data_IF_892920528795
#
_entry.id   IF_892920528795
#
_cell.length_a   1.000
_cell.length_b   1.000
_cell.length_c   1.000
_cell.angle_alpha   90.00
_cell.angle_beta   90.00
_cell.angle_gamma   90.00
#
_symmetry.space_group_name_H-M   'P 1'
#
loop_
_entity.id
_entity.type
_entity.pdbx_description
1 polymer ?
#
# COMPACT_ATOMS: atom_id res chain seq x y z
N UNK A 1 -4.06 27.57 -5.87
CA UNK A 1 -4.52 27.34 -4.89
C UNK A 1 -5.72 26.32 -4.01
N UNK A 2 -4.86 25.34 -2.61
CA UNK A 2 -6.24 24.23 -2.78
C UNK A 2 -6.24 25.15 -1.17
N UNK A 3 -7.75 24.23 -0.47
CA UNK A 3 -7.95 25.22 0.92
C UNK A 3 -8.57 23.89 1.75
N UNK A 4 -8.12 23.50 2.70
CA UNK A 4 -8.65 22.68 3.81
C UNK A 4 -9.88 22.95 4.88
N UNK A 5 -11.03 22.84 4.39
CA UNK A 5 -12.12 23.27 5.34
C UNK A 5 -12.59 22.51 6.10
N UNK A 6 -13.45 22.89 7.36
CA UNK A 6 -14.30 21.98 8.19
C UNK A 6 -15.55 21.88 8.03
N UNK A 7 -16.18 20.85 7.96
CA UNK A 7 -17.99 21.75 7.97
C UNK A 7 -18.56 22.10 9.91
N UNK A 8 -19.19 22.75 9.37
CA UNK A 8 -19.94 23.72 10.76
C UNK A 8 -21.21 23.33 10.64
N UNK A 9 -22.08 23.31 11.71
CA UNK A 9 -23.48 23.43 11.68
C UNK A 9 -23.67 24.70 11.33
N UNK A 10 -24.72 25.45 10.46
CA UNK A 10 -25.14 26.85 10.21
C UNK A 10 -25.52 27.52 11.13
N UNK A 11 -26.76 26.91 11.85
CA UNK A 11 -27.43 27.08 13.18
C UNK A 11 -26.89 27.43 14.35
N UNK A 12 -25.57 26.57 14.64
CA UNK A 12 -24.90 26.95 16.40
C UNK A 12 -23.34 27.22 15.83
N UNK A 13 -22.90 27.64 14.66
CA UNK A 13 -21.42 27.67 14.56
C UNK A 13 -20.18 26.51 15.08
N UNK A 14 -20.82 25.28 15.39
CA UNK A 14 -20.43 24.03 16.06
C UNK A 14 -19.86 23.23 14.87
N UNK A 15 -18.54 22.62 15.32
CA UNK A 15 -17.69 21.61 14.34
C UNK A 15 -18.93 20.64 14.23
N UNK A 16 -19.11 20.29 12.99
CA UNK A 16 -19.78 18.72 12.28
C UNK A 16 -19.75 17.61 13.15
N UNK A 17 -20.44 16.59 13.52
CA UNK A 17 -20.08 15.63 14.36
C UNK A 17 -19.56 14.67 13.15
N UNK A 18 -20.23 14.84 12.42
CA UNK A 18 -20.01 13.59 11.16
C UNK A 18 -18.67 14.16 10.16
N UNK A 19 -17.86 15.30 10.21
CA UNK A 19 -16.81 15.50 9.78
C UNK A 19 -15.47 14.98 10.02
N UNK A 20 -15.20 14.28 9.14
CA UNK A 20 -13.82 14.01 9.20
C UNK A 20 -12.98 14.92 9.94
N UNK A 21 -12.59 15.84 9.35
CA UNK A 21 -11.23 16.78 9.75
C UNK A 21 -11.67 17.57 10.87
N UNK A 22 -12.76 17.58 11.86
CA UNK A 22 -13.86 17.74 12.82
C UNK A 22 -13.33 16.96 13.80
N UNK A 23 -13.61 15.97 13.00
CA UNK A 23 -12.80 14.57 14.03
C UNK A 23 -11.95 14.74 14.55
N UNK A 24 -10.76 14.56 13.33
CA UNK A 24 -9.01 14.68 13.79
C UNK A 24 -8.81 15.86 14.76
N UNK A 25 -9.83 17.09 14.24
CA UNK A 25 -9.16 17.92 15.44
C UNK A 25 -9.77 17.64 16.97
N UNK A 26 -10.84 16.87 17.28
CA UNK A 26 -11.16 16.56 18.52
C UNK A 26 -10.00 15.25 18.67
N UNK A 27 -9.74 14.77 18.32
CA UNK A 27 -8.82 13.72 18.84
C UNK A 27 -7.52 14.05 19.04
N UNK A 28 -6.70 15.31 18.29
CA UNK A 28 -5.85 15.78 19.05
C UNK A 28 -6.07 16.91 20.27
N UNK A 29 -7.53 17.34 20.18
CA UNK A 29 -7.71 18.21 21.38
C UNK A 29 -7.59 17.36 22.31
N UNK A 30 -8.29 16.06 22.37
CA UNK A 30 -8.64 15.18 23.59
C UNK A 30 -6.87 14.70 23.75
N UNK A 31 -5.98 14.25 23.35
CA UNK A 31 -4.93 13.80 24.06
C UNK A 31 -4.17 14.84 24.65
N UNK A 32 -4.66 16.28 24.17
CA UNK A 32 -3.87 17.66 25.50
C UNK A 32 -4.87 17.51 26.39
N UNK A 33 -6.27 17.69 26.30
CA UNK A 33 -6.79 17.46 27.43
C UNK A 33 -6.58 16.16 28.41
N UNK A 34 -6.05 14.86 28.15
CA UNK A 34 -5.82 13.59 29.33
C UNK A 34 -3.84 14.13 29.85
N UNK A 35 -3.59 15.33 29.26
CA UNK A 35 -1.96 15.87 29.76
C UNK A 35 -1.13 14.50 29.11
N UNK A 36 -1.24 13.71 28.54
CA UNK A 36 -0.52 12.47 28.23
C UNK A 36 0.98 13.12 27.28
N UNK A 37 0.29 13.70 26.13
CA UNK A 37 1.01 14.52 25.25
C UNK A 37 0.67 15.73 24.82
N UNK A 38 1.04 16.23 23.90
CA UNK A 38 0.24 17.48 22.86
C UNK A 38 0.18 17.21 22.01
N UNK A 39 1.39 16.22 21.16
CA UNK A 39 1.65 16.40 20.29
C UNK A 39 1.29 14.95 19.66
N UNK A 40 0.74 14.47 18.52
CA UNK A 40 0.81 13.01 17.81
C UNK A 40 1.34 13.25 16.42
N UNK A 41 2.20 12.47 16.21
CA UNK A 41 2.74 12.48 15.27
C UNK A 41 2.66 11.52 14.27
N UNK A 42 2.29 11.88 12.91
CA UNK A 42 1.71 10.09 12.02
C UNK A 42 2.74 10.39 10.66
N UNK A 43 2.81 9.84 10.35
CA UNK A 43 3.91 9.24 9.07
C UNK A 43 3.25 8.05 8.20
N UNK A 44 2.62 7.85 7.13
CA UNK A 44 2.00 7.28 6.41
C UNK A 44 2.66 6.40 4.93
N UNK A 45 3.58 5.16 5.52
CA UNK A 45 4.51 5.04 3.35
C UNK A 45 2.90 3.97 2.95
N UNK A 46 2.69 5.27 2.01
CA UNK A 46 1.29 4.66 1.14
C UNK A 46 1.22 4.35 0.06
N UNK A 47 1.60 3.34 -0.33
CA UNK A 47 1.88 2.49 -1.70
C UNK A 47 0.62 2.86 -2.66
N UNK A 48 0.35 2.35 -3.97
CA UNK A 48 -0.30 2.69 -5.05
C UNK A 48 -0.09 2.20 -6.34
N UNK A 49 -0.98 1.46 -7.28
CA UNK A 49 -0.43 1.03 -8.44
C UNK A 49 -0.13 2.04 -9.14
N UNK A 50 0.43 2.16 -10.65
CA UNK A 50 -0.08 2.87 -11.95
C UNK A 50 -0.14 2.01 -13.14
N UNK A 51 -1.83 1.92 -13.72
CA UNK A 51 -2.10 1.29 -14.95
C UNK A 51 -1.85 1.91 -15.67
N UNK A 52 -2.07 1.61 -17.46
CA UNK A 52 -2.21 2.39 -18.52
C UNK A 52 -3.92 2.38 -18.67
N UNK A 53 -4.53 1.02 -18.67
CA UNK A 53 -5.92 1.56 -18.42
C UNK A 53 -6.91 0.35 -17.60
N UNK A 54 -7.96 0.84 -17.41
CA UNK A 54 -9.06 0.08 -16.33
C UNK A 54 -10.07 -0.07 -16.87
N UNK A 55 -11.04 -1.20 -17.15
CA UNK A 55 -11.93 -1.66 -17.58
C UNK A 55 -12.91 -2.38 -16.69
N UNK A 56 -14.13 -1.94 -16.44
CA UNK A 56 -15.10 -2.96 -15.69
C UNK A 56 -16.27 -2.34 -15.23
N UNK A 57 -17.58 -3.73 -15.12
CA UNK A 57 -18.72 -3.69 -15.29
C UNK A 57 -19.48 -4.71 -14.82
N UNK A 58 -20.44 -4.38 -13.90
CA UNK A 58 -21.62 -5.37 -13.48
C UNK A 58 -22.93 -4.90 -14.05
N UNK A 59 -23.84 -6.08 -14.66
CA UNK A 59 -24.97 -6.20 -15.18
C UNK A 59 -25.86 -7.47 -14.76
N UNK A 60 -26.94 -7.53 -15.18
CA UNK A 60 -27.78 -8.76 -14.83
C UNK A 60 -27.25 -10.07 -15.17
N UNK A 61 -26.16 -10.36 -16.39
CA UNK A 61 -25.90 -11.30 -16.88
C UNK A 61 -24.36 -11.33 -17.07
N UNK A 62 -23.76 -10.26 -16.52
CA UNK A 62 -22.05 -10.43 -16.63
C UNK A 62 -21.50 -9.47 -15.40
N UNK A 63 -20.40 -9.72 -15.46
CA UNK A 63 -19.73 -9.18 -14.19
C UNK A 63 -18.30 -9.41 -14.06
N UNK A 64 -17.57 -8.11 -14.80
CA UNK A 64 -15.92 -8.10 -14.89
C UNK A 64 -15.10 -6.77 -14.81
N UNK A 65 -14.09 -7.28 -14.67
CA UNK A 65 -13.01 -6.14 -14.45
C UNK A 65 -11.77 -6.49 -15.16
N UNK A 66 -10.90 -5.58 -15.38
CA UNK A 66 -9.55 -5.61 -16.47
C UNK A 66 -8.72 -4.61 -16.21
N UNK A 67 -7.50 -5.12 -15.86
CA UNK A 67 -6.57 -4.01 -15.55
C UNK A 67 -5.72 -4.58 -16.26
N UNK A 68 -4.64 -3.71 -16.94
CA UNK A 68 -3.80 -3.56 -18.00
C UNK A 68 -2.50 -2.41 -17.56
N UNK A 69 -1.79 -2.61 -17.52
CA UNK A 69 -0.82 -1.58 -17.16
C UNK A 69 0.41 -2.54 -18.40
N UNK A 70 1.00 -2.15 -18.61
CA UNK A 70 2.75 -2.08 -18.94
C UNK A 70 3.16 -3.64 -18.35
N UNK A 71 3.15 -3.41 -17.69
CA UNK A 71 4.00 -3.98 -16.17
C UNK A 71 2.78 -5.60 -15.78
N UNK A 72 1.73 -5.91 -16.41
CA UNK A 72 1.16 -6.35 -16.09
C UNK A 72 0.48 -7.75 -16.28
N UNK A 73 0.04 -8.53 -14.89
CA UNK A 73 -0.33 -10.46 -15.28
C UNK A 73 -0.67 -11.00 -16.38
N UNK A 74 -1.36 -10.46 -17.87
CA UNK A 74 -2.73 -10.80 -18.32
C UNK A 74 -2.93 -11.45 -19.62
N UNK A 75 -1.75 -11.70 -20.32
CA UNK A 75 -1.70 -11.74 -21.75
C UNK A 75 -1.55 -12.64 -22.35
N UNK A 76 -2.43 -13.34 -23.30
CA UNK A 76 -2.38 -14.77 -23.94
C UNK A 76 -3.11 -15.36 -24.58
N UNK A 77 -3.68 -14.87 -25.89
CA UNK A 77 -4.35 -16.21 -27.03
C UNK A 77 -5.04 -15.05 -27.98
N UNK A 78 -4.45 -15.26 -29.21
CA UNK A 78 -5.28 -15.10 -30.39
C UNK A 78 -4.23 -14.85 -32.06
N UNK A 79 -5.31 -14.73 -32.72
CA UNK A 79 -4.39 -14.67 -34.51
C UNK A 79 -5.01 -13.24 -34.86
N UNK A 80 -4.79 -13.24 -36.55
CA UNK A 80 -4.57 -12.29 -37.72
C UNK A 80 -4.53 -12.74 -39.11
N UNK A 81 -5.03 -12.22 -40.14
CA UNK A 81 -4.71 -13.31 -40.94
C UNK A 81 -3.62 -13.73 -42.05
N UNK A 82 -2.29 -12.97 -41.99
CA UNK A 82 -1.11 -12.97 -42.52
C UNK A 82 -0.86 -14.14 -42.43
N UNK A 83 -0.58 -15.41 -41.24
CA UNK A 83 0.42 -16.30 -41.12
C UNK A 83 1.62 -16.03 -40.13
N UNK A 84 1.40 -17.63 -39.56
CA UNK A 84 3.16 -17.58 -39.09
C UNK A 84 4.36 -18.50 -39.65
N UNK A 85 4.99 -17.56 -39.94
CA UNK A 85 6.26 -17.95 -41.03
C UNK A 85 7.70 -18.76 -40.07
N UNK A 86 7.76 -19.29 -38.80
CA UNK A 86 8.43 -19.24 -37.84
C UNK A 86 9.91 -20.72 -38.44
N UNK A 87 10.57 -19.68 -37.76
CA UNK A 87 12.12 -20.24 -38.04
C UNK A 87 13.00 -20.57 -36.88
N UNK A 88 13.66 -21.49 -36.43
CA UNK A 88 14.30 -21.57 -35.14
C UNK A 88 15.62 -22.00 -34.81
N UNK A 89 16.93 -21.76 -34.25
CA UNK A 89 17.90 -22.43 -33.84
C UNK A 89 17.51 -23.05 -32.53
N UNK A 90 18.43 -23.92 -31.81
CA UNK A 90 18.63 -24.54 -30.50
C UNK A 90 19.48 -23.99 -29.59
N UNK A 91 19.55 -24.51 -28.29
CA UNK A 91 20.49 -24.18 -27.09
C UNK A 91 21.68 -24.80 -27.31
N UNK A 92 22.61 -23.98 -26.77
CA UNK A 92 23.97 -23.96 -26.15
C UNK A 92 25.44 -24.47 -26.81
N UNK A 93 25.71 -23.41 -27.48
CA UNK A 93 27.11 -22.82 -27.78
C UNK A 93 27.54 -21.34 -26.46
N UNK A 94 28.39 -21.43 -26.16
CA UNK A 94 28.48 -20.51 -25.13
C UNK A 94 30.05 -19.78 -25.02
N UNK A 95 30.42 -18.76 -24.38
CA UNK A 95 31.25 -18.15 -23.83
C UNK A 95 31.28 -16.84 -24.66
N UNK A 96 31.07 -15.99 -23.32
CA UNK A 96 31.38 -13.97 -23.70
C UNK A 96 32.62 -14.00 -24.14
N UNK A 97 32.71 -13.05 -25.07
CA UNK A 97 33.33 -11.51 -24.31
C UNK A 97 32.96 -10.19 -24.57
N UNK A 98 33.23 -8.93 -23.79
CA UNK A 98 32.38 -7.70 -23.94
C UNK A 98 33.88 -6.72 -24.02
N UNK A 99 33.68 -5.48 -24.38
CA UNK A 99 34.65 -4.63 -25.22
C UNK A 99 36.12 -4.58 -25.72
N UNK A 100 36.31 -4.47 -26.74
CA UNK A 100 36.26 -3.16 -27.45
C UNK A 100 36.08 -2.76 -28.88
N UNK A 101 35.61 -2.04 -29.26
CA UNK A 101 35.63 -1.11 -30.68
C UNK A 101 35.55 0.58 -30.41
N UNK A 102 34.86 0.97 -29.76
CA UNK A 102 34.59 2.31 -28.77
C UNK A 102 35.48 2.31 -27.54
N UNK A 103 36.64 2.96 -27.33
CA UNK A 103 37.80 2.46 -26.71
C UNK A 103 38.49 3.75 -25.79
N UNK A 104 38.12 5.02 -25.72
CA UNK A 104 38.19 5.95 -25.08
C UNK A 104 37.88 6.61 -24.13
N UNK A 105 36.45 5.90 -23.46
CA UNK A 105 35.75 6.43 -22.64
C UNK A 105 36.48 6.19 -20.76
N UNK A 106 36.57 5.42 -20.56
CA UNK A 106 37.20 5.25 -19.40
C UNK A 106 38.57 6.13 -18.58
N UNK A 107 39.54 6.31 -19.88
CA UNK A 107 40.81 6.87 -20.07
C UNK A 107 40.43 8.29 -19.45
N UNK A 108 39.01 8.71 -20.34
CA UNK A 108 38.47 10.18 -20.15
C UNK A 108 38.32 10.30 -18.52
N UNK A 109 37.42 9.48 -18.39
CA UNK A 109 36.73 9.55 -16.63
C UNK A 109 37.55 9.53 -15.87
N UNK A 110 38.87 8.21 -15.63
CA UNK A 110 39.90 7.91 -14.58
C UNK A 110 40.59 8.97 -14.84
N UNK A 111 41.37 9.65 -15.78
CA UNK A 111 42.36 10.88 -15.66
C UNK A 111 41.63 11.28 -15.39
N UNK A 112 40.46 11.87 -15.11
CA UNK A 112 40.04 13.72 -14.82
C UNK A 112 39.84 12.98 -13.11
N UNK A 113 39.50 12.45 -12.46
CA UNK A 113 39.36 11.45 -11.43
C UNK A 113 40.71 11.60 -10.35
N UNK A 114 41.32 10.96 -10.95
CA UNK A 114 42.96 11.11 -10.73
C UNK A 114 43.73 12.37 -10.57
N UNK A 115 43.27 13.11 -11.60
CA UNK A 115 43.58 14.62 -11.74
C UNK A 115 43.13 15.55 -10.66
N UNK A 116 41.98 15.12 -10.71
CA UNK A 116 40.86 15.90 -9.11
C UNK A 116 40.68 15.71 -8.19
N UNK A 117 41.54 14.13 -7.72
CA UNK A 117 41.60 13.21 -6.72
C UNK A 117 39.96 12.68 -5.69
N UNK A 118 39.38 11.96 -6.49
CA UNK A 118 37.92 12.15 -6.17
C UNK A 118 37.99 10.35 -5.57
N UNK A 119 37.94 9.43 -6.29
CA UNK A 119 38.11 8.37 -5.93
C UNK A 119 38.83 6.72 -6.11
N UNK A 120 38.65 5.74 -5.69
CA UNK A 120 39.63 4.93 -6.38
C UNK A 120 39.16 3.55 -7.26
N UNK A 121 37.81 2.99 -6.66
CA UNK A 121 37.56 1.86 -7.23
C UNK A 121 35.62 1.60 -7.65
N UNK A 122 35.34 0.86 -8.87
CA UNK A 122 33.49 0.84 -9.12
C UNK A 122 33.87 -0.83 -9.77
N UNK A 123 32.46 -1.34 -10.05
CA UNK A 123 32.38 -2.57 -10.56
C UNK A 123 31.46 -3.31 -11.57
N UNK A 124 31.16 -4.26 -12.65
CA UNK A 124 30.24 -4.38 -13.21
C UNK A 124 30.27 -5.23 -13.66
N UNK A 125 29.10 -6.46 -14.33
CA UNK A 125 28.88 -7.59 -14.98
C UNK A 125 27.26 -7.94 -15.06
N UNK A 126 26.87 -9.04 -16.03
CA UNK A 126 25.83 -8.88 -16.71
C UNK A 126 25.15 -11.25 -16.73
N UNK A 127 24.32 -11.68 -17.67
CA UNK A 127 23.38 -11.02 -18.85
C UNK A 127 22.20 -12.59 -19.09
N UNK A 128 21.42 -12.33 -19.93
CA UNK A 128 20.29 -13.17 -20.80
C UNK A 128 19.58 -13.97 -20.25
N UNK A 129 18.46 -14.66 -20.92
CA UNK A 129 17.63 -14.89 -22.25
C UNK A 129 16.22 -15.39 -21.71
N UNK A 130 15.31 -15.16 -22.51
CA UNK A 130 14.15 -15.93 -22.96
C UNK A 130 12.89 -15.63 -24.11
N UNK A 131 12.08 -16.21 -24.79
CA UNK A 131 11.21 -15.84 -25.42
C UNK A 131 9.31 -16.46 -25.02
N UNK A 132 8.53 -15.93 -26.16
CA UNK A 132 7.23 -15.67 -25.68
C UNK A 132 6.23 -15.62 -27.20
N UNK A 133 4.93 -15.42 -26.79
CA UNK A 133 3.81 -14.62 -27.52
C UNK A 133 2.35 -14.05 -26.86
N UNK A 134 1.58 -13.97 -27.46
CA UNK A 134 1.55 -12.43 -28.10
C UNK A 134 -0.10 -12.08 -28.69
N UNK A 135 -1.54 -12.48 -28.28
CA UNK A 135 -2.33 -11.41 -28.77
C UNK A 135 -3.41 -12.11 -27.52
N UNK A 136 -5.05 -11.25 -27.83
CA UNK A 136 -6.24 -11.89 -27.22
C UNK A 136 -7.31 -11.73 -27.84
N UNK A 137 -8.02 -13.08 -27.51
CA UNK A 137 -9.48 -13.35 -27.61
C UNK A 137 -11.01 -13.28 -26.80
N UNK A 138 -11.67 -12.96 -27.49
CA UNK A 138 -13.28 -13.14 -26.98
C UNK A 138 -14.57 -13.80 -28.01
N UNK A 139 -15.22 -14.06 -26.99
CA UNK A 139 -16.59 -15.19 -27.52
C UNK A 139 -17.75 -15.24 -26.76
N UNK A 140 -18.85 -14.28 -27.38
CA UNK A 140 -20.48 -14.46 -26.38
C UNK A 140 -21.25 -15.03 -27.62
N UNK A 141 -22.12 -16.06 -26.71
CA UNK A 141 -23.24 -16.83 -27.49
C UNK A 141 -23.98 -16.98 -26.36
N UNK A 142 -25.53 -17.37 -27.24
CA UNK A 142 -26.56 -17.69 -26.27
C UNK A 142 -26.21 -18.43 -24.68
N UNK A 143 -25.37 -18.91 -24.63
CA UNK A 143 -25.07 -20.24 -23.78
C UNK A 143 -23.58 -20.00 -22.80
N UNK A 144 -22.67 -19.05 -23.56
CA UNK A 144 -21.46 -19.04 -22.93
C UNK A 144 -20.97 -17.28 -23.13
N UNK A 145 -20.27 -16.83 -22.22
CA UNK A 145 -19.67 -15.45 -21.91
C UNK A 145 -18.32 -15.01 -21.41
N UNK A 146 -17.48 -15.00 -21.88
CA UNK A 146 -15.82 -14.89 -21.38
C UNK A 146 -14.66 -13.46 -21.44
N UNK A 147 -14.03 -13.43 -21.27
CA UNK A 147 -12.83 -12.29 -22.20
C UNK A 147 -11.68 -12.37 -21.24
N UNK A 148 -10.66 -11.87 -21.39
CA UNK A 148 -9.04 -12.09 -21.25
C UNK A 148 -8.57 -10.74 -21.43
N UNK A 149 -7.38 -10.87 -21.28
CA UNK A 149 -6.57 -9.02 -20.79
C UNK A 149 -4.92 -9.46 -21.80
N UNK A 150 -4.58 -8.45 -22.42
CA UNK A 150 -3.45 -8.16 -22.74
C UNK A 150 -2.31 -6.91 -22.26
N UNK A 151 -1.29 -7.19 -22.65
CA UNK A 151 -0.02 -6.13 -21.49
C UNK A 151 1.56 -6.93 -22.43
N UNK A 152 2.26 -5.96 -22.39
CA UNK A 152 3.60 -6.03 -23.11
C UNK A 152 4.80 -6.41 -22.06
N UNK A 153 5.01 -6.08 -21.19
CA UNK A 153 5.97 -5.89 -20.65
C UNK A 153 5.94 -6.48 -18.76
N UNK A 154 5.22 -7.72 -19.00
CA UNK A 154 4.88 -8.88 -18.59
C UNK A 154 5.80 -9.56 -18.88
N UNK A 155 6.34 -10.50 -17.44
CA UNK A 155 6.98 -12.04 -17.85
C UNK A 155 6.66 -13.10 -18.83
N UNK A 156 5.40 -13.13 -19.02
CA UNK A 156 4.85 -13.57 -20.33
C UNK A 156 4.38 -12.66 -21.69
N UNK A 157 5.11 -11.78 -21.59
CA UNK A 157 4.99 -10.72 -22.07
C UNK A 157 6.76 -10.04 -23.00
N UNK A 158 7.06 -11.07 -23.32
CA UNK A 158 8.65 -11.54 -23.91
C UNK A 158 8.83 -12.20 -25.40
N UNK A 159 7.59 -12.26 -25.87
CA UNK A 159 7.28 -12.37 -27.28
C UNK A 159 7.39 -10.80 -28.65
N UNK A 160 6.49 -10.13 -28.27
CA UNK A 160 5.40 -8.85 -28.78
C UNK A 160 6.43 -8.74 -30.21
N UNK A 161 6.27 -9.12 -31.21
CA UNK A 161 6.37 -8.20 -32.53
C UNK A 161 6.51 -6.89 -32.27
N UNK A 162 7.12 -6.08 -33.76
CA UNK A 162 6.88 -4.52 -33.63
C UNK A 162 5.42 -3.96 -33.78
N UNK A 163 5.01 -3.24 -33.12
CA UNK A 163 3.50 -2.35 -32.98
C UNK A 163 3.89 -1.04 -33.46
N UNK A 164 2.88 -0.63 -34.14
CA UNK A 164 2.34 0.69 -34.82
C UNK A 164 2.37 1.76 -33.57
N UNK A 165 2.39 1.59 -32.62
CA UNK A 165 2.35 2.98 -31.57
C UNK A 165 2.99 2.36 -30.64
N UNK A 166 3.60 1.58 -29.75
CA UNK A 166 4.60 1.11 -28.73
C UNK A 166 6.03 0.82 -29.82
N UNK A 167 5.93 0.33 -30.61
CA UNK A 167 7.28 0.23 -31.27
C UNK A 167 7.74 -1.36 -30.83
N UNK A 168 9.19 -1.67 -31.38
CA UNK A 168 9.73 -2.92 -31.12
C UNK A 168 9.80 -3.19 -29.54
N UNK A 169 9.65 -4.48 -28.87
CA UNK A 169 9.51 -5.09 -27.34
C UNK A 169 10.99 -4.83 -26.82
N UNK A 170 10.90 -4.14 -25.77
CA UNK A 170 12.15 -3.67 -25.44
C UNK A 170 13.09 -4.69 -24.37
N UNK A 171 12.20 -5.54 -23.80
CA UNK A 171 12.63 -6.38 -23.01
C UNK A 171 12.57 -5.49 -20.76
N UNK A 172 13.48 -5.72 -20.23
CA UNK A 172 13.72 -5.68 -19.03
C UNK A 172 12.38 -5.05 -18.21
N UNK A 173 11.83 -6.66 -17.84
CA UNK A 173 10.20 -6.69 -17.27
C UNK A 173 10.31 -7.02 -15.50
N UNK A 174 9.48 -6.65 -14.53
CA UNK A 174 9.24 -6.89 -13.55
C UNK A 174 8.51 -8.21 -13.43
N UNK A 175 9.10 -8.96 -12.78
CA UNK A 175 8.05 -10.29 -12.13
C UNK A 175 7.49 -10.24 -11.50
N UNK A 176 6.39 -10.83 -11.11
CA UNK A 176 5.75 -11.05 -9.63
C UNK A 176 6.43 -11.20 -8.48
N UNK A 177 6.58 -10.15 -7.74
CA UNK A 177 7.09 -9.93 -6.01
C UNK A 177 9.23 -9.94 -6.60
N UNK A 178 9.01 -9.14 -7.76
CA UNK A 178 10.14 -8.92 -7.58
C UNK A 178 10.65 -7.45 -8.29
N UNK A 179 9.49 -6.48 -7.58
CA UNK A 179 9.43 -5.12 -8.44
C UNK A 179 9.91 -4.17 -7.42
N UNK A 180 10.77 -4.73 -6.34
CA UNK A 180 11.45 -3.83 -4.99
C UNK A 180 12.56 -3.32 -5.49
N UNK A 181 12.81 -2.29 -6.16
CA UNK A 181 14.07 -1.16 -6.33
C UNK A 181 14.73 -1.84 -7.02
N UNK A 182 14.41 -2.35 -8.60
CA UNK A 182 15.19 -2.65 -9.79
C UNK A 182 15.65 -1.19 -10.29
N UNK A 183 16.39 -0.92 -10.91
CA UNK A 183 16.70 0.20 -11.79
C UNK A 183 16.25 0.54 -13.07
N UNK A 184 16.36 1.60 -13.46
CA UNK A 184 15.70 1.51 -15.25
C UNK A 184 16.93 0.91 -15.68
N UNK A 185 16.39 0.07 -17.07
CA UNK A 185 15.04 0.50 -17.60
C UNK A 185 13.89 -0.63 -17.57
N UNK A 186 13.70 -1.91 -15.97
CA UNK A 186 13.44 -2.35 -15.67
C UNK A 186 12.44 -1.62 -14.61
N UNK A 187 12.76 -0.94 -14.12
CA UNK A 187 11.62 0.32 -13.58
C UNK A 187 11.61 1.27 -14.38
N UNK A 188 10.13 1.27 -15.42
CA UNK A 188 9.52 2.60 -16.04
C UNK A 188 8.97 3.64 -15.50
N UNK A 189 8.79 3.54 -14.36
CA UNK A 189 7.93 4.84 -13.64
C UNK A 189 9.05 5.98 -12.65
N UNK A 190 10.22 5.68 -13.10
CA UNK A 190 11.15 6.10 -12.20
C UNK A 190 11.12 7.65 -12.17
N UNK A 191 10.93 8.26 -13.88
CA UNK A 191 10.67 9.35 -14.21
C UNK A 191 8.67 10.06 -13.49
N UNK A 192 8.29 9.07 -13.70
CA UNK A 192 6.42 9.55 -13.21
C UNK A 192 6.67 9.73 -11.94
N UNK A 193 7.53 9.05 -10.88
CA UNK A 193 7.92 8.99 -9.36
C UNK A 193 8.35 10.38 -9.50
N UNK A 194 9.35 10.58 -10.21
CA UNK A 194 9.80 11.52 -9.80
C UNK A 194 9.17 13.12 -10.07
N UNK A 195 8.28 12.97 -11.32
CA UNK A 195 7.69 14.27 -11.60
C UNK A 195 6.47 14.50 -10.25
N UNK A 196 5.74 13.42 -9.73
CA UNK A 196 5.26 13.28 -8.54
C UNK A 196 5.64 13.77 -7.16
N UNK A 197 7.22 13.41 -7.23
CA UNK A 197 7.76 13.86 -6.01
C UNK A 197 8.09 15.45 -6.25
N UNK A 198 8.73 15.55 -7.38
CA UNK A 198 8.40 17.37 -7.67
C UNK A 198 7.30 18.28 -7.32
N UNK A 199 6.34 17.66 -7.87
CA UNK A 199 4.79 17.95 -7.83
C UNK A 199 4.26 18.16 -6.25
N UNK A 200 4.70 17.29 -5.54
CA UNK A 200 4.56 17.07 -3.77
C UNK A 200 5.81 18.42 -3.27
N UNK A 201 6.70 18.42 -3.42
CA UNK A 201 7.35 19.49 -2.94
C UNK A 201 6.65 20.86 -3.44
N UNK A 202 6.55 21.30 -4.90
CA UNK A 202 5.78 22.72 -5.24
C UNK A 202 4.78 22.48 -4.37
N UNK A 203 3.80 21.92 -3.75
CA UNK A 203 2.62 21.95 -2.52
C UNK A 203 2.99 21.90 -1.14
N UNK A 204 4.30 21.96 -0.77
CA UNK A 204 4.99 22.15 0.23
C UNK A 204 4.97 20.65 1.02
N UNK A 205 4.55 19.75 0.58
CA UNK A 205 4.98 17.93 0.92
C UNK A 205 6.56 17.61 0.67
N UNK A 206 7.02 17.79 1.82
CA UNK A 206 8.48 17.54 1.70
C UNK A 206 8.89 16.00 1.37
N UNK A 207 9.26 15.27 0.53
CA UNK A 207 9.67 14.02 0.14
C UNK A 207 10.76 13.24 0.90
N UNK A 208 10.93 12.46 1.34
CA UNK A 208 11.41 12.07 2.15
C UNK A 208 12.58 10.68 1.04
N UNK A 209 11.58 9.71 0.61
CA UNK A 209 11.87 8.71 -0.57
C UNK A 209 11.17 8.55 -1.62
N UNK A 210 11.44 7.51 -2.63
CA UNK A 210 10.77 7.09 -3.74
C UNK A 210 11.15 5.67 -4.37
N UNK A 211 10.12 4.72 -4.61
CA UNK A 211 10.98 3.57 -4.53
C UNK A 211 9.54 3.27 -5.92
N UNK A 212 10.15 1.66 -6.58
CA UNK A 212 9.09 1.04 -6.84
C UNK A 212 9.03 -0.44 -6.30
N UNK A 213 7.78 -0.66 -6.01
CA UNK A 213 7.27 -1.47 -4.76
C UNK A 213 7.20 -3.35 -5.35
N UNK A 214 7.25 -3.86 -4.33
CA UNK A 214 7.24 -5.23 -4.40
C UNK A 214 6.67 -5.99 -5.51
N UNK A 215 5.22 -5.29 -6.10
CA UNK A 215 4.17 -5.86 -7.12
C UNK A 215 4.70 -5.79 -8.15
N UNK A 216 4.52 -6.34 -9.30
CA UNK A 216 4.49 -6.20 -10.48
C UNK A 216 3.55 -4.99 -11.17
N UNK A 217 3.04 -4.61 -12.41
CA UNK A 217 1.88 -3.79 -12.52
C UNK A 217 1.89 -2.26 -12.32
N UNK A 218 3.39 -1.78 -11.68
CA UNK A 218 3.42 -0.37 -11.56
C UNK A 218 3.05 -0.05 -10.33
N UNK A 219 3.51 -1.07 -9.34
CA UNK A 219 3.09 -0.40 -7.65
C UNK A 219 4.15 0.54 -7.19
N UNK A 220 4.28 1.47 -6.68
CA UNK A 220 5.02 2.61 -6.06
C UNK A 220 4.89 3.13 -4.66
N UNK A 221 6.19 3.47 -4.11
CA UNK A 221 6.19 3.99 -2.97
C UNK A 221 6.56 5.61 -2.87
N UNK A 222 5.84 6.48 -2.45
CA UNK A 222 6.76 7.88 -1.61
C UNK A 222 6.71 7.86 -0.80
N UNK A 223 7.11 8.07 0.07
CA UNK A 223 7.35 8.60 1.78
C UNK A 223 7.93 9.79 1.61
N UNK A 224 6.84 10.57 2.22
CA UNK A 224 6.82 11.98 2.67
C UNK A 224 7.01 11.82 4.37
N UNK A 225 7.75 13.45 4.37
CA UNK A 225 7.77 13.88 5.50
C UNK A 225 6.24 13.94 6.64
N UNK A 226 6.45 13.31 8.20
CA UNK A 226 5.55 12.98 8.98
C UNK A 226 5.07 14.28 9.45
N UNK A 227 3.91 14.48 9.98
CA UNK A 227 3.15 16.17 10.69
C UNK A 227 2.58 15.84 11.51
N UNK A 228 1.36 16.78 12.44
CA UNK A 228 0.82 16.18 13.16
C UNK A 228 -0.26 15.50 13.01
N UNK A 229 -1.02 14.73 13.05
CA UNK A 229 -2.23 13.87 13.02
C UNK A 229 -2.86 14.69 11.91
N UNK A 230 -3.52 15.49 12.40
CA UNK A 230 -4.36 16.72 11.20
C UNK A 230 -3.67 17.11 10.41
N UNK A 231 -2.31 17.35 9.90
CA UNK A 231 -1.50 17.94 9.13
C UNK A 231 -1.22 16.72 7.91
N UNK A 232 -1.12 15.33 9.08
CA UNK A 232 -0.65 14.40 7.87
C UNK A 232 -1.96 13.70 7.14
N UNK A 233 -3.40 14.22 7.74
CA UNK A 233 -3.92 13.66 7.27
C UNK A 233 -4.65 14.81 5.84
N UNK A 234 -4.07 15.97 6.26
CA UNK A 234 -4.43 16.67 5.23
C UNK A 234 -3.74 16.54 4.11
N UNK A 235 -2.39 15.98 4.16
CA UNK A 235 -1.26 15.82 3.21
C UNK A 235 -1.31 14.43 2.59
N UNK A 236 -1.72 13.32 3.39
CA UNK A 236 -2.25 12.38 2.57
C UNK A 236 -3.87 12.25 1.15
N UNK A 237 -4.62 13.77 1.64
CA UNK A 237 -5.43 13.70 0.40
C UNK A 237 -5.09 14.76 -0.44
N UNK A 238 -3.76 15.43 -0.18
CA UNK A 238 -2.90 16.07 -1.41
C UNK A 238 -2.28 15.18 -2.03
N UNK A 239 -1.68 14.20 -1.27
CA UNK A 239 -0.93 13.21 -2.10
C UNK A 239 -1.74 12.41 -3.18
N UNK A 240 -2.69 11.89 -2.45
CA UNK A 240 -3.57 11.05 -3.57
C UNK A 240 -4.30 11.56 -4.50
N UNK A 241 -4.12 13.16 -4.80
CA UNK A 241 -4.73 14.18 -5.47
C UNK A 241 -3.42 14.45 -6.33
N UNK A 242 -2.53 14.42 -5.81
CA UNK A 242 -1.04 14.79 -7.21
C UNK A 242 -0.97 13.60 -7.43
N UNK A 243 -0.65 12.44 -6.70
CA UNK A 243 -0.18 11.30 -7.51
C UNK A 243 -1.36 10.88 -8.99
N UNK A 244 -2.41 10.52 -8.30
CA UNK A 244 -3.70 10.80 -9.77
C UNK A 244 -3.28 11.44 -10.59
N UNK A 245 -3.17 13.18 -10.40
CA UNK A 245 -3.41 13.94 -11.28
C UNK A 245 -1.89 13.59 -12.35
N UNK A 246 -1.12 13.19 -11.67
CA UNK A 246 0.42 13.16 -12.64
C UNK A 246 0.20 12.20 -13.39
N UNK A 247 -0.12 11.05 -12.63
CA UNK A 247 -0.20 10.07 -13.46
C UNK A 247 -1.22 10.38 -14.45
N UNK A 248 -2.19 11.23 -14.62
CA UNK A 248 -3.16 11.44 -15.54
C UNK A 248 -2.77 12.15 -16.83
N UNK A 249 -1.79 12.94 -16.41
CA UNK A 249 -0.95 13.60 -16.82
C UNK A 249 -0.26 13.39 -18.24
N UNK A 250 0.24 11.79 -17.67
CA UNK A 250 1.24 11.25 -18.23
C UNK A 250 0.39 9.83 -19.00
N UNK A 251 -0.95 10.41 -19.28
CA UNK A 251 -1.56 8.74 -20.12
C UNK A 251 -1.84 7.82 -19.16
N UNK A 252 -1.90 7.85 -17.77
CA UNK A 252 -1.64 6.68 -16.94
C UNK A 252 -2.82 6.70 -16.19
N UNK A 253 -3.18 6.14 -15.26
CA UNK A 253 -4.81 5.50 -14.28
C UNK A 253 -4.01 4.98 -12.79
N UNK A 254 -3.30 6.11 -11.82
CA UNK A 254 -3.23 5.66 -10.40
C UNK A 254 -4.60 5.30 -9.45
N UNK A 255 -4.24 3.73 -8.99
CA UNK A 255 -5.26 3.58 -7.39
C UNK A 255 -4.86 3.10 -6.39
N UNK A 256 -5.27 3.52 -5.23
CA UNK A 256 -4.66 3.11 -3.63
C UNK A 256 -5.69 2.43 -3.58
N UNK A 257 -6.12 0.87 -4.55
CA UNK A 257 -7.02 -0.07 -3.30
C UNK A 257 -5.89 -0.72 -3.14
N UNK A 258 -6.31 -1.47 -1.79
CA UNK A 258 -5.49 -2.39 -1.14
C UNK A 258 -5.13 -3.92 -1.92
N UNK A 259 -6.14 -4.77 -3.06
CA UNK A 259 -5.69 -5.40 -3.64
C UNK A 259 -5.56 -4.82 -4.98
N UNK A 260 -5.56 -4.50 -5.84
CA UNK A 260 -5.89 -4.34 -7.30
C UNK A 260 -5.33 -5.89 -8.02
N UNK A 261 -4.87 -6.31 -7.80
CA UNK A 261 -4.32 -7.59 -8.51
C UNK A 261 -4.19 -9.02 -7.50
N UNK A 262 -4.76 -10.10 -7.65
CA UNK A 262 -4.78 -11.46 -7.00
C UNK A 262 -3.36 -12.15 -7.73
N UNK A 263 -2.86 -12.26 -6.69
CA UNK A 263 -1.18 -13.25 -6.74
C UNK A 263 0.08 -12.45 -6.39
N UNK A 264 -0.46 -11.10 -6.66
CA UNK A 264 1.39 -10.11 -6.45
C UNK A 264 0.78 -9.83 -4.93
N UNK A 265 1.94 -8.48 -4.96
CA UNK A 265 1.46 -7.44 -3.87
C UNK A 265 0.40 -6.70 -3.63
N UNK A 266 -0.15 -6.01 -2.84
CA UNK A 266 -0.81 -4.82 -2.43
C UNK A 266 -1.35 -3.84 -1.58
N UNK A 267 -1.42 -2.88 -1.81
CA UNK A 267 -1.19 -1.56 -1.34
C UNK A 267 -1.38 -1.51 0.12
N UNK A 268 -0.62 -1.23 1.08
CA UNK A 268 -0.66 -1.00 2.72
C UNK A 268 -0.82 0.71 2.54
N UNK A 269 -0.76 0.91 3.69
CA UNK A 269 -0.66 2.61 4.33
C UNK A 269 0.01 2.10 5.84
N UNK A 270 1.31 2.03 5.81
CA UNK A 270 2.24 1.87 7.03
C UNK A 270 2.09 2.83 8.17
N UNK A 271 1.42 2.68 9.25
CA UNK A 271 1.10 4.31 10.02
C UNK A 271 2.08 3.94 10.82
N UNK A 272 3.62 4.89 11.19
CA UNK A 272 4.25 5.25 11.80
C UNK A 272 3.77 6.38 12.62
N UNK A 273 3.64 5.91 14.26
CA UNK A 273 3.56 7.04 15.39
C UNK A 273 4.01 6.92 16.14
N UNK A 274 4.39 8.63 16.83
CA UNK A 274 4.98 9.01 18.05
C UNK A 274 3.97 9.89 18.55
N UNK A 275 4.17 9.83 20.02
CA UNK A 275 3.50 10.98 20.94
C UNK A 275 4.44 11.50 21.57
N UNK A 276 4.40 12.96 21.80
CA UNK A 276 5.08 13.64 22.13
C UNK A 276 4.69 14.75 23.35
N UNK A 277 5.35 15.32 23.81
CA UNK A 277 5.02 16.58 25.01
C UNK A 277 6.20 17.83 25.13
N UNK A 278 5.86 18.79 24.11
CA UNK A 278 6.94 19.99 23.44
C UNK A 278 7.69 18.96 22.88
N UNK A 279 9.15 19.19 22.87
CA UNK A 279 10.12 18.86 22.06
C UNK A 279 10.48 17.72 22.98
N UNK A 280 9.87 17.13 23.33
CA UNK A 280 10.34 15.83 24.68
C UNK A 280 9.41 14.17 23.82
N UNK A 281 10.13 13.44 22.84
CA UNK A 281 9.64 12.52 22.93
C UNK A 281 9.02 11.22 23.78
N UNK A 282 8.14 10.83 23.49
CA UNK A 282 7.35 9.62 24.84
C UNK A 282 7.44 8.51 24.77
N UNK A 283 7.53 8.53 23.47
CA UNK A 283 7.65 6.37 23.05
C UNK A 283 9.59 6.11 23.57
N UNK A 284 10.00 6.50 23.70
CA UNK A 284 11.70 5.98 23.95
C UNK A 284 11.76 6.10 25.14
N UNK A 285 12.20 4.73 25.55
CA UNK A 285 12.64 3.79 26.68
C UNK A 285 13.95 3.09 26.96
N UNK A 286 13.97 2.53 27.99
CA UNK A 286 14.90 1.56 28.23
C UNK A 286 14.21 0.10 28.16
N UNK A 287 13.10 -0.44 27.67
CA UNK A 287 12.52 -1.68 27.43
C UNK A 287 12.43 -2.38 26.05
N UNK A 288 12.04 -3.16 25.83
CA UNK A 288 11.98 -4.09 24.55
C UNK A 288 12.23 -2.64 23.57
N UNK A 289 13.07 -3.15 22.28
CA UNK A 289 12.96 -2.60 21.17
C UNK A 289 13.33 -0.77 21.85
N UNK A 290 13.95 -0.15 22.53
CA UNK A 290 13.81 1.18 23.08
C UNK A 290 12.95 1.59 23.45
N UNK A 291 11.71 1.20 23.77
CA UNK A 291 10.54 1.56 24.39
C UNK A 291 10.63 2.28 25.71
N UNK A 292 9.90 2.85 25.85
CA UNK A 292 9.06 3.28 26.79
C UNK A 292 7.48 2.51 27.46
N UNK A 293 7.32 2.61 28.47
CA UNK A 293 6.15 1.72 29.18
C UNK A 293 4.75 2.64 28.55
N UNK A 294 5.04 3.63 28.31
CA UNK A 294 3.98 4.24 27.72
C UNK A 294 3.30 3.67 26.34
N UNK A 295 4.65 4.21 25.33
CA UNK A 295 5.05 3.12 23.96
C UNK A 295 3.92 1.91 24.16
N UNK A 296 4.22 1.09 25.09
CA UNK A 296 3.96 -0.44 25.10
C UNK A 296 2.71 -0.32 25.80
N UNK A 297 1.84 0.27 26.41
CA UNK A 297 0.81 0.58 26.81
C UNK A 297 -0.12 0.85 25.72
N UNK A 298 0.28 1.62 24.58
CA UNK A 298 -0.20 2.62 24.03
C UNK A 298 -0.19 1.08 22.70
N UNK A 299 0.76 0.36 21.93
CA UNK A 299 0.87 -0.54 21.46
C UNK A 299 -0.36 -1.73 22.08
N UNK A 300 -0.31 -2.19 23.50
CA UNK A 300 -1.41 -2.67 24.06
C UNK A 300 -2.32 -2.29 23.75
N UNK A 301 -2.99 -0.88 23.60
CA UNK A 301 -4.20 -0.02 23.53
C UNK A 301 -4.76 -0.57 22.03
N UNK A 302 -3.74 -0.12 21.21
CA UNK A 302 -3.65 -0.76 19.80
C UNK A 302 -3.92 -2.21 19.32
N UNK A 303 -2.80 -2.95 19.85
CA UNK A 303 -3.72 -4.36 19.41
C UNK A 303 -5.24 -4.68 19.84
N UNK A 304 -5.06 -4.39 21.33
CA UNK A 304 -6.33 -4.61 21.84
C UNK A 304 -8.03 -4.21 20.84
N UNK A 305 -7.66 -3.05 20.64
CA UNK A 305 -8.62 -2.37 19.35
C UNK A 305 -8.88 -2.25 18.52
N UNK A 306 -7.31 -3.45 17.89
CA UNK A 306 -7.40 -3.37 16.24
C UNK A 306 -8.73 -4.06 15.51
N UNK A 307 -9.54 -4.90 16.15
CA UNK A 307 -10.13 -5.21 14.76
C UNK A 307 -11.75 -4.38 14.62
N UNK A 308 -11.86 -3.26 15.71
CA UNK A 308 -12.87 -2.37 15.60
C UNK A 308 -11.87 -0.82 14.90
N UNK A 309 -10.35 -0.97 15.23
CA UNK A 309 -9.54 0.24 14.38
C UNK A 309 -9.72 -0.10 13.03
N UNK A 310 -9.80 -1.40 12.88
CA UNK A 310 -9.55 -1.56 11.01
C UNK A 310 -10.82 -1.21 10.29
N UNK A 311 -12.04 -1.74 11.19
CA UNK A 311 -13.22 -0.70 10.45
C UNK A 311 -12.90 0.90 9.80
N UNK A 312 -12.21 1.36 10.23
CA UNK A 312 -11.97 2.78 9.72
C UNK A 312 -10.59 2.66 9.21
N UNK A 313 -9.51 1.95 9.75
CA UNK A 313 -8.24 2.06 8.89
C UNK A 313 -7.57 0.83 7.60
N UNK A 314 -8.65 0.16 7.59
CA UNK A 314 -8.66 -1.09 6.45
C UNK A 314 -10.52 -1.15 5.84
N UNK A 315 -10.85 -0.09 5.65
CA UNK A 315 -12.60 -0.23 5.59
C UNK A 315 -13.52 -0.48 4.21
N UNK A 316 -12.88 -1.21 3.50
CA UNK A 316 -13.52 -1.78 2.18
C UNK A 316 -13.15 -3.39 2.18
N UNK A 317 -14.27 -3.61 1.26
CA UNK A 317 -14.18 -5.10 0.86
C UNK A 317 -12.86 -5.75 0.15
N UNK A 318 -12.25 -4.96 -0.44
CA UNK A 318 -11.11 -5.12 -1.21
C UNK A 318 -10.06 -4.99 -0.44
N UNK A 319 -10.03 -4.35 0.96
CA UNK A 319 -9.06 -4.77 2.35
C UNK A 319 -9.07 -5.96 2.69
N UNK A 320 -10.00 -6.82 2.60
CA UNK A 320 -9.97 -7.88 3.22
C UNK A 320 -9.59 -8.76 2.33
N UNK A 321 -8.82 -8.66 1.19
CA UNK A 321 -7.91 -9.45 0.24
C UNK A 321 -6.74 -8.89 0.34
N UNK A 322 -6.54 -7.41 0.91
CA UNK A 322 -4.43 -7.71 1.22
C UNK A 322 -4.63 -8.27 2.55
N UNK A 323 -5.64 -8.16 3.83
CA UNK A 323 -5.15 -8.52 4.80
C UNK A 323 -5.40 -10.18 4.97
N UNK A 324 -5.26 -10.97 3.82
CA UNK A 324 -4.79 -12.26 3.77
C UNK A 324 -3.29 -12.88 4.31
N UNK A 325 -3.42 -14.24 4.74
CA UNK A 325 -1.64 -14.70 4.92
C UNK A 325 -0.74 -15.12 3.24
N UNK A 326 0.29 -14.97 3.26
CA UNK A 326 1.59 -14.98 2.06
C UNK A 326 1.89 -13.78 1.19
N UNK A 327 1.13 -12.51 2.02
CA UNK A 327 1.77 -10.86 0.90
C UNK A 327 2.26 -10.24 1.64
N UNK A 328 3.36 -10.53 2.81
CA UNK A 328 3.42 -9.90 3.86
C UNK A 328 2.34 -8.75 4.87
N UNK A 329 0.92 -9.33 4.62
CA UNK A 329 0.08 -8.92 5.07
C UNK A 329 0.10 -9.16 6.51
N UNK A 330 -0.02 -8.12 7.58
CA UNK A 330 0.26 -8.36 9.17
C UNK A 330 -1.19 -8.57 9.37
N UNK A 331 -1.65 -9.45 9.21
CA UNK A 331 -2.90 -10.24 10.11
C UNK A 331 -2.57 -10.45 11.44
N UNK A 332 -1.65 -10.54 11.91
CA UNK A 332 -1.36 -11.17 13.23
C UNK A 332 -1.02 -10.23 14.39
N UNK A 333 -1.76 -9.70 15.57
CA UNK A 333 -1.84 -8.79 16.32
C UNK A 333 -1.14 -8.93 17.57
N UNK A 334 0.35 -9.01 16.96
CA UNK A 334 1.82 -9.24 17.64
C UNK A 334 2.46 -7.70 17.21
N UNK A 335 3.53 -7.82 18.50
CA UNK A 335 4.16 -6.58 17.78
C UNK A 335 5.96 -6.91 17.66
N UNK A 336 6.84 -6.63 16.85
CA UNK A 336 8.30 -7.23 16.98
C UNK A 336 9.25 -5.98 16.39
N UNK A 337 10.52 -5.95 16.93
CA UNK A 337 11.22 -5.45 16.39
C UNK A 337 11.91 -5.36 15.23
N UNK A 338 11.72 -6.53 13.98
CA UNK A 338 12.35 -6.80 12.97
C UNK A 338 10.98 -7.71 12.12
N UNK A 339 9.97 -7.91 12.37
CA UNK A 339 9.31 -9.32 11.82
C UNK A 339 8.34 -7.90 11.22
N UNK A 340 8.17 -8.36 9.73
CA UNK A 340 6.90 -7.75 9.14
C UNK A 340 5.81 -8.41 8.75
N UNK A 341 5.48 -9.55 9.15
CA UNK A 341 3.95 -9.96 9.71
C UNK A 341 3.57 -9.75 10.09
N UNK A 342 4.14 -9.14 11.45
CA UNK A 342 3.75 -8.72 12.57
C UNK A 342 2.37 -7.17 12.68
N UNK A 343 1.24 -7.46 13.11
CA UNK A 343 0.89 -5.73 13.14
C UNK A 343 1.38 -4.40 13.31
N UNK A 344 1.61 -4.76 14.36
CA UNK A 344 3.28 -3.44 14.93
C UNK A 344 4.68 -3.84 14.77
N UNK A 345 5.36 -3.02 13.55
CA UNK A 345 6.68 -3.10 13.83
C UNK A 345 7.65 -1.81 14.47
N UNK A 346 8.63 -2.28 15.45
CA UNK A 346 9.26 -1.02 16.10
C UNK A 346 10.49 -0.68 15.04
N UNK A 347 10.51 0.55 14.60
CA UNK A 347 11.61 0.50 13.85
C UNK A 347 12.95 0.85 14.18
N UNK A 348 14.24 0.07 14.00
CA UNK A 348 15.38 -0.19 14.87
C UNK A 348 16.34 0.71 14.19
N UNK A 349 16.44 1.96 13.12
CA UNK A 349 17.58 2.24 12.50
C UNK A 349 17.91 3.20 13.03
N UNK A 350 17.42 3.72 14.52
CA UNK A 350 18.69 4.21 14.68
C UNK A 350 18.38 4.62 16.37
N UNK A 351 19.21 4.80 17.26
CA UNK A 351 19.10 4.73 18.39
C UNK A 351 18.59 6.31 18.87
N UNK A 352 18.95 7.33 18.55
CA UNK A 352 18.08 8.70 18.74
C UNK A 352 16.44 8.42 18.99
N UNK A 353 16.37 8.61 20.63
CA UNK A 353 15.11 9.06 20.89
C UNK A 353 14.23 9.67 20.41
N UNK A 354 14.35 10.93 19.31
CA UNK A 354 13.76 11.61 19.00
C UNK A 354 12.97 11.00 17.07
N UNK A 355 13.54 9.63 17.20
CA UNK A 355 12.99 8.84 15.88
C UNK A 355 12.16 7.44 16.25
N UNK A 356 12.24 7.28 17.67
CA UNK A 356 12.14 5.99 18.46
C UNK A 356 10.06 6.10 17.96
N UNK A 357 9.61 5.21 17.67
CA UNK A 357 7.94 5.06 16.93
C UNK A 357 7.50 3.91 16.73
N UNK A 358 6.18 3.91 16.76
CA UNK A 358 5.70 2.23 16.32
C UNK A 358 5.33 2.41 14.54
N UNK A 359 5.13 1.34 14.08
CA UNK A 359 4.63 0.90 12.40
C UNK A 359 3.43 0.22 12.80
N UNK A 360 2.63 1.09 12.61
CA UNK A 360 0.98 -0.12 12.46
C UNK A 360 1.08 -0.45 10.96
N UNK A 361 1.08 -1.86 10.79
CA UNK A 361 0.69 -1.79 9.31
C UNK A 361 -0.16 -2.52 8.57
N UNK A 362 -1.31 -3.36 9.29
CA UNK A 362 -2.60 -3.34 9.02
C UNK A 362 -3.43 -2.59 8.04
N UNK A 363 -3.51 -1.15 7.98
CA UNK A 363 -3.97 -0.29 6.95
C UNK A 363 -3.77 -0.05 6.02
N UNK A 364 -4.86 0.47 5.24
CA UNK A 364 -4.50 0.75 3.76
C UNK A 364 -5.11 1.47 3.22
N UNK A 365 -4.66 2.58 1.93
CA UNK A 365 -4.82 3.80 1.41
C UNK A 365 -6.65 4.01 0.83
N UNK A 366 -7.20 3.17 1.30
CA UNK A 366 -8.65 3.30 0.90
C UNK A 366 -9.34 4.18 2.01
N UNK A 367 -9.01 4.25 2.95
CA UNK A 367 -8.94 4.97 4.36
C UNK A 367 -9.61 6.47 4.14
N UNK A 368 -10.42 6.83 5.14
CA UNK A 368 -10.26 8.25 5.24
C UNK A 368 -9.67 8.42 6.45
N UNK A 369 -8.45 9.07 5.78
CA UNK A 369 -7.03 9.26 6.94
C UNK A 369 -7.87 9.99 8.47
N UNK A 370 -8.52 11.18 8.54
CA UNK A 370 -8.87 11.69 9.47
C UNK A 370 -9.95 10.63 10.54
N UNK A 371 -10.15 9.92 10.05
CA UNK A 371 -11.09 8.93 10.89
C UNK A 371 -10.15 7.39 11.32
N UNK A 372 -9.39 7.13 10.37
CA UNK A 372 -8.41 6.03 10.25
C UNK A 372 -7.22 6.75 11.76
N UNK A 373 -6.52 7.49 11.61
CA UNK A 373 -5.30 8.07 12.57
C UNK A 373 -6.27 8.36 14.25
N UNK A 374 -7.31 8.74 13.65
CA UNK A 374 -8.06 9.39 15.02
C UNK A 374 -8.60 7.98 15.77
N UNK A 375 -8.90 6.89 14.91
CA UNK A 375 -9.33 5.67 15.57
C UNK A 375 -7.93 4.90 16.19
N UNK A 376 -6.86 4.77 15.59
CA UNK A 376 -5.50 4.80 16.39
C UNK A 376 -5.12 5.49 17.34
N UNK A 377 -4.96 6.98 16.92
CA UNK A 377 -5.02 7.53 18.55
C UNK A 377 -5.41 7.81 19.86
N UNK A 378 -6.97 7.58 19.50
CA UNK A 378 -7.98 7.10 20.55
C UNK A 378 -7.67 5.45 21.00
N UNK A 379 -7.43 4.36 20.18
CA UNK A 379 -7.11 3.34 21.10
C UNK A 379 -5.90 3.31 21.55
N UNK A 380 -4.66 4.03 21.24
CA UNK A 380 -3.38 4.01 21.91
C UNK A 380 -3.50 5.00 23.28
N UNK A 381 -4.35 5.85 22.90
CA UNK A 381 -4.95 6.44 24.57
C UNK A 381 -5.53 5.71 25.87
N UNK A 382 -6.61 4.78 25.02
CA UNK A 382 -7.18 4.02 25.81
C UNK A 382 -6.08 2.77 26.61
N UNK A 383 -5.00 2.38 26.06
CA UNK A 383 -4.20 2.14 25.91
C UNK A 383 -3.38 2.17 27.33
N UNK A 384 -2.80 3.59 26.81
CA UNK A 384 -1.65 4.29 28.04
C UNK A 384 -3.03 4.67 28.97
N UNK A 385 -3.96 5.11 29.25
CA UNK A 385 -5.22 5.38 30.43
C UNK A 385 -5.19 3.81 31.66
N UNK A 386 -4.97 2.59 30.56
CA UNK A 386 -5.88 1.37 31.32
C UNK A 386 -4.79 0.31 31.56
N UNK A 387 -3.51 1.42 31.01
CA UNK A 387 -1.94 0.41 31.20
C UNK A 387 -2.06 -0.90 30.46
N UNK A 388 -2.65 -1.18 29.74
CA UNK A 388 -2.65 -2.27 28.86
C UNK A 388 -1.70 -3.03 27.99
N UNK A 389 -0.79 -4.47 28.61
CA UNK A 389 -0.03 -4.78 28.13
C UNK A 389 -0.05 -5.64 26.89
N UNK A 390 0.83 -5.40 26.32
CA UNK A 390 0.86 -6.11 24.74
C UNK A 390 1.04 -7.55 24.59
N UNK A 391 1.44 -7.68 25.96
CA UNK A 391 2.07 -8.79 25.70
C UNK A 391 4.07 -9.09 25.83
N UNK A 392 4.09 -10.48 25.55
CA UNK A 392 5.37 -10.44 24.78
C UNK A 392 5.65 -10.71 23.29
N UNK A 393 6.75 -10.10 23.06
CA UNK A 393 6.91 -9.45 21.69
C UNK A 393 6.95 -10.83 20.67
N UNK A 394 7.09 -11.32 19.55
CA UNK A 394 7.19 -12.33 18.57
C UNK A 394 7.94 -12.19 17.53
N UNK A 395 9.35 -12.15 18.09
CA UNK A 395 9.96 -12.40 17.21
C UNK A 395 11.28 -12.90 16.18
N UNK A 396 9.73 -14.54 16.56
CA UNK A 396 10.28 -15.18 15.09
C UNK A 396 9.60 -15.35 14.03
N UNK A 397 9.73 -15.16 13.02
CA UNK A 397 8.92 -15.16 11.73
C UNK A 397 7.06 -15.92 12.07
N UNK A 398 6.30 -15.50 11.29
CA UNK A 398 5.10 -16.22 11.86
C UNK A 398 4.80 -16.88 10.63
N UNK A 399 5.33 -17.08 9.25
CA UNK A 399 5.01 -17.96 8.00
C UNK A 399 5.93 -19.51 8.97
N UNK A 400 6.89 -19.24 9.52
CA UNK A 400 8.01 -20.41 10.05
C UNK A 400 7.30 -20.90 11.73
N UNK A 401 6.35 -20.45 11.97
CA UNK A 401 5.41 -21.29 13.24
C UNK A 401 4.78 -22.38 12.85
N UNK A 402 4.78 -23.08 14.39
CA UNK A 402 3.72 -24.55 13.99
C UNK A 402 2.43 -23.58 13.62
N UNK A 403 1.62 -24.76 13.50
CA UNK A 403 -0.21 -24.57 13.51
C UNK A 403 -0.58 -24.38 14.76
N UNK A 404 0.25 -25.47 16.18
CA UNK A 404 0.11 -25.20 17.36
C UNK A 404 0.26 -24.11 18.32
N UNK A 405 1.37 -22.91 17.76
CA UNK A 405 1.77 -21.92 18.38
C UNK A 405 1.11 -20.80 17.66
N UNK A 406 0.55 -21.18 16.33
CA UNK A 406 -0.16 -19.97 15.62
C UNK A 406 -1.81 -19.55 15.84
N UNK A 407 -2.23 -20.84 16.24
CA UNK A 407 -3.66 -20.91 17.11
C UNK A 407 -4.00 -20.12 18.53
N UNK A 408 -2.43 -19.80 19.16
CA UNK A 408 -2.95 -18.72 19.92
C UNK A 408 -2.57 -17.52 20.10
N UNK A 409 -2.08 -17.15 18.80
CA UNK A 409 -1.59 -15.65 18.42
C UNK A 409 -3.02 -15.13 17.75
N UNK A 410 -3.41 -14.18 18.60
CA UNK A 410 -5.28 -13.16 17.93
C UNK A 410 -4.69 -12.79 16.66
N UNK A 411 -5.79 -12.86 15.55
CA UNK A 411 -5.42 -12.31 14.53
C UNK A 411 -6.78 -11.11 14.14
N UNK A 412 -6.49 -10.27 13.07
CA UNK A 412 -7.80 -9.74 12.26
C UNK A 412 -8.94 -10.07 11.88
N UNK A 413 -10.11 -9.33 11.83
CA UNK A 413 -11.11 -10.13 11.35
C UNK A 413 -10.89 -10.20 9.65
N UNK A 414 -11.47 -11.12 9.32
CA UNK A 414 -11.44 -11.93 7.88
C UNK A 414 -12.08 -11.07 7.10
N UNK A 415 -13.10 -10.14 7.36
CA UNK A 415 -14.01 -9.67 6.70
C UNK A 415 -14.74 -8.47 7.09
N UNK A 416 -15.06 -7.46 6.15
CA UNK A 416 -15.22 -5.83 6.47
C UNK A 416 -16.86 -6.11 7.91
N UNK A 417 -17.23 -6.99 7.36
CA UNK A 417 -18.40 -7.11 8.28
C UNK A 417 -18.09 -7.76 9.63
N UNK A 418 -16.77 -8.46 9.65
CA UNK A 418 -16.45 -9.03 10.86
C UNK A 418 -15.97 -7.73 11.93
N UNK A 419 -15.13 -6.96 11.07
CA UNK A 419 -14.46 -5.38 11.81
C UNK A 419 -15.84 -4.32 12.18
N UNK A 420 -16.57 -4.48 11.32
CA UNK A 420 -17.97 -3.61 11.71
C UNK A 420 -18.96 -4.23 12.76
N UNK A 421 -18.88 -5.42 13.21
CA UNK A 421 -18.86 -6.40 14.42
C UNK A 421 -18.33 -6.37 15.61
N UNK A 422 -17.07 -5.92 15.20
CA UNK A 422 -15.84 -5.74 16.23
C UNK A 422 -16.24 -4.10 16.99
N UNK A 423 -16.14 -2.99 15.58
CA UNK A 423 -16.93 -1.75 16.32
C UNK A 423 -17.88 -1.82 16.88
N UNK A 424 -19.15 -2.38 16.83
CA UNK A 424 -20.43 -2.31 17.35
C UNK A 424 -19.99 -2.90 18.62
N UNK A 425 -19.21 -3.86 19.21
CA UNK A 425 -19.39 -4.45 20.16
C UNK A 425 -18.14 -3.66 20.93
N UNK A 426 -17.25 -2.63 20.59
CA UNK A 426 -16.20 -2.34 21.01
C UNK A 426 -15.56 -0.97 20.14
N UNK A 427 -16.46 0.18 20.70
CA UNK A 427 -16.10 1.88 20.70
C UNK A 427 -16.24 2.53 21.58
N UNK A 428 -16.14 1.98 22.81
CA UNK A 428 -16.33 3.23 23.88
C UNK A 428 -15.33 4.06 24.06
N UNK A 429 -13.67 3.12 23.63
CA UNK A 429 -12.68 4.43 23.52
C UNK A 429 -12.88 5.19 22.76
N UNK A 430 -13.56 5.08 21.62
CA UNK A 430 -13.38 6.49 20.38
C UNK A 430 -14.55 7.39 21.08
N UNK A 431 -15.51 6.87 21.71
CA UNK A 431 -16.74 7.83 22.61
C UNK A 431 -15.91 8.79 23.45
N UNK A 432 -14.54 8.50 23.97
CA UNK A 432 -14.13 9.42 25.02
C UNK A 432 -13.66 10.73 24.54
N UNK A 433 -14.03 11.72 25.10
CA UNK A 433 -13.99 13.72 24.57
C UNK A 433 -14.52 13.87 23.74
N UNK A 434 -15.76 12.74 23.19
CA UNK A 434 -17.09 13.09 22.10
C UNK A 434 -16.35 13.21 20.78
N UNK A 435 -14.83 12.48 20.55
CA UNK A 435 -14.22 12.29 19.28
C UNK A 435 -14.78 12.00 18.15
N UNK A 436 -15.08 10.81 18.66
CA UNK A 436 -16.04 9.99 17.66
C UNK A 436 -17.77 10.15 18.03
N UNK A 437 -18.92 10.20 17.87
CA UNK A 437 -20.53 10.34 18.24
C UNK A 437 -20.68 9.08 17.71
N UNK A 438 -22.02 8.57 18.48
CA UNK A 438 -22.64 7.33 17.47
C UNK A 438 -23.07 7.55 16.52
N UNK A 439 -23.60 8.77 16.39
CA UNK A 439 -24.58 8.78 14.94
C UNK A 439 -23.16 9.36 13.78
N UNK A 440 -22.18 9.10 14.23
CA UNK A 440 -20.89 8.79 13.57
C UNK A 440 -20.83 7.68 12.97
N UNK A 441 -20.59 6.70 14.08
CA UNK A 441 -20.50 5.24 14.29
C UNK A 441 -21.54 4.60 13.24
N UNK A 442 -22.46 4.77 14.06
CA UNK A 442 -24.20 4.02 13.52
C UNK A 442 -24.17 4.24 11.99
N UNK A 443 -23.58 6.04 11.53
CA UNK A 443 -24.15 5.81 10.37
C UNK A 443 -22.63 5.15 9.48
N UNK A 444 -21.78 5.40 9.97
CA UNK A 444 -20.32 4.37 9.05
C UNK A 444 -20.67 3.14 9.02
N UNK A 445 -21.29 1.83 9.69
CA UNK A 445 -21.72 0.38 9.87
C UNK A 445 -22.58 0.72 8.84
N UNK A 446 -23.77 1.13 8.70
CA UNK A 446 -24.99 1.34 8.45
C UNK A 446 -24.63 1.60 6.45
N UNK A 447 -23.60 2.77 6.26
CA UNK A 447 -23.54 2.84 5.21
C UNK A 447 -22.85 1.74 4.50
N UNK A 448 -21.86 1.32 5.24
CA UNK A 448 -20.62 0.33 4.59
C UNK A 448 -21.28 -1.12 4.46
N UNK A 449 -22.47 -1.38 5.38
CA UNK A 449 -23.19 -2.84 5.15
C UNK A 449 -23.83 -2.40 3.82
N UNK A 450 -24.66 -1.11 3.29
CA UNK A 450 -25.79 -0.94 2.62
C UNK A 450 -25.10 -0.33 1.24
N UNK A 451 -24.13 -0.12 1.17
CA UNK A 451 -23.16 0.66 0.02
C UNK A 451 -21.92 -0.12 -0.64
N UNK A 452 -21.39 -1.16 0.46
CA UNK A 452 -20.11 -1.71 -0.01
C UNK A 452 -20.27 -3.32 0.42
N UNK A 453 -20.92 -3.79 1.33
CA UNK A 453 -20.92 -4.82 1.78
C UNK A 453 -22.75 -5.82 1.03
N UNK A 454 -23.64 -5.27 1.20
CA UNK A 454 -24.93 -5.76 0.50
C UNK A 454 -24.43 -5.73 -0.97
N UNK A 455 -24.16 -4.77 -1.48
CA UNK A 455 -23.85 -4.61 -2.77
C UNK A 455 -22.57 -5.80 -3.50
N UNK A 456 -21.85 -5.90 -2.65
CA UNK A 456 -20.49 -6.96 -3.23
C UNK A 456 -21.61 -8.61 -2.78
N UNK A 457 -22.60 -8.67 -1.90
CA UNK A 457 -22.70 -9.46 -1.30
C UNK A 457 -24.03 -10.42 -2.24
N UNK A 458 -24.94 -9.12 -2.69
CA UNK A 458 -25.47 -9.80 -4.28
C UNK A 458 -25.13 -9.70 -5.35
N UNK A 459 -23.95 -10.16 -5.89
CA UNK A 459 -23.58 -10.16 -6.89
C UNK A 459 -22.96 -11.64 -7.12
N UNK A 460 -23.11 -12.90 -7.93
CA UNK A 460 -22.38 -13.75 -8.48
C UNK A 460 -20.96 -12.84 -8.60
N UNK A 461 -19.97 -14.20 -8.45
CA UNK A 461 -18.26 -13.69 -8.16
C UNK A 461 -17.95 -14.81 -9.20
N UNK A 462 -17.22 -14.18 -10.37
CA UNK A 462 -16.57 -14.92 -11.54
C UNK A 462 -16.04 -16.62 -11.35
N UNK A 463 -15.14 -16.62 -10.10
CA UNK A 463 -14.88 -17.86 -9.58
C UNK A 463 -15.50 -19.21 -9.34
N UNK A 464 -17.28 -18.10 -8.57
CA UNK A 464 -18.14 -19.28 -8.62
C UNK A 464 -18.42 -20.25 -9.72
N UNK A 465 -18.64 -19.43 -11.14
CA UNK A 465 -19.05 -20.06 -12.02
C UNK A 465 -18.03 -21.58 -12.45
N UNK A 466 -16.45 -21.01 -12.23
CA UNK A 466 -15.19 -22.21 -12.13
C UNK A 466 -15.54 -23.29 -10.91
N UNK A 467 -16.29 -23.11 -9.92
CA UNK A 467 -16.71 -23.79 -8.93
C UNK A 467 -17.67 -24.43 -8.65
N UNK A 468 -18.96 -24.32 -9.52
CA UNK A 468 -20.29 -24.27 -9.11
C UNK A 468 -21.57 -24.56 -10.31
N UNK A 469 -20.55 -24.19 -11.50
CA UNK A 469 -21.62 -24.37 -12.86
C UNK A 469 -21.64 -25.77 -13.02
N UNK A 470 -20.99 -26.85 -12.89
CA UNK A 470 -21.16 -28.49 -13.48
C UNK A 470 -21.50 -29.24 -12.30
N UNK A 471 -22.37 -29.09 -11.22
CA UNK A 471 -22.85 -29.59 -10.25
C UNK A 471 -24.03 -30.80 -10.25
#
# INVERSE_FOLDING_TARGET
MILFCDIVEPSTGQMYSRDPRSTAKRAEAYLKSTGIGDTAFFGPEAEFFIFDSVKFGTGGNFGHYSLDSVEGPGANMKDYPEGNMGHRPVVKGGYFPVPPVDSESDLRAESYLRFTGIADTVNFGPEAEFFIFDGVEVNNEPHHSGFRIHSDEGHWSSGRGEDEWLGPNLGYRIRNKEGYVPVPPTDSLSDLRSAISLTLEEVGITVECHHHEVASAGQCEIDFRYSTMLGTADNLQLFKYVVRNTAHRYGKTATFMPKPMYGDNGSGMHCHQSLWKGEKPLFAGDGYAGLSDMARWYIGGLLKHAAAVVAFAAPTTNSYKRLVPGFEAPVNLAYSARNRSAAIRIPMFSTNPKLKRLEFRPPDPSCNPYLAFSAMLMAGLDGVQNRIDPGEPLDKDIYDLAPEELKNVPSLPGSLDESLKALENDHEFLLKGEVFTPQLIDRWITYKREKEINPMRMRPHPLEYALYFDI
#
